data_IF_006669242907
#
_entry.id   IF_006669242907
#
_cell.length_a   1.000
_cell.length_b   1.000
_cell.length_c   1.000
_cell.angle_alpha   90.00
_cell.angle_beta   90.00
_cell.angle_gamma   90.00
#
_symmetry.space_group_name_H-M   'P 1'
#
loop_
_entity.id
_entity.type
_entity.pdbx_description
1 polymer ?
#
# COMPACT_ATOMS: atom_id res chain seq x y z
N UNK A 1 13.00 19.05 -1.34
CA UNK A 1 12.63 18.23 -1.96
C UNK A 1 11.67 17.96 -1.75
N UNK A 2 10.86 17.43 -2.66
CA UNK A 2 8.96 17.10 -2.12
C UNK A 2 8.92 15.88 -1.92
N UNK A 3 8.31 15.60 -0.87
CA UNK A 3 7.87 14.41 0.09
C UNK A 3 7.13 13.44 -1.54
N UNK A 4 7.99 12.04 -1.30
CA UNK A 4 7.61 11.29 -2.60
C UNK A 4 6.04 10.88 -1.93
N UNK A 5 5.23 10.56 -3.21
CA UNK A 5 3.92 9.62 -3.17
C UNK A 5 3.89 8.48 -4.17
N UNK A 6 3.07 7.74 -3.29
CA UNK A 6 2.83 6.65 -4.55
C UNK A 6 1.01 6.47 -4.36
N UNK A 7 0.82 6.74 -5.79
CA UNK A 7 -1.10 6.73 -6.25
C UNK A 7 -1.35 5.08 -6.34
N UNK A 8 -2.15 4.67 -5.27
CA UNK A 8 -2.83 3.33 -4.69
C UNK A 8 -4.34 3.50 -6.04
N UNK A 9 -4.43 2.54 -6.55
CA UNK A 9 -6.13 2.20 -6.76
C UNK A 9 -6.60 1.22 -6.63
N UNK A 10 -8.05 1.27 -6.47
CA UNK A 10 -8.60 -0.31 -6.13
C UNK A 10 -9.94 -0.06 -6.18
N UNK A 11 -10.84 -1.00 -5.80
CA UNK A 11 -12.35 -1.58 -5.51
C UNK A 11 -12.99 -2.45 -5.18
N UNK A 12 -13.94 -2.29 -4.88
CA UNK A 12 -14.56 -3.17 -3.81
C UNK A 12 -16.02 -3.60 -4.26
N UNK A 13 -15.93 -5.28 -4.38
CA UNK A 13 -17.11 -5.98 -4.79
C UNK A 13 -17.80 -6.75 -3.90
N UNK A 14 -19.38 -6.58 -3.59
CA UNK A 14 -20.20 -7.63 -3.40
C UNK A 14 -19.39 -9.02 -3.60
N UNK A 15 -20.28 -9.85 -2.45
CA UNK A 15 -19.53 -11.22 -2.51
C UNK A 15 -20.24 -11.94 -3.69
N UNK A 16 -21.07 -11.43 -4.40
CA UNK A 16 -21.87 -11.50 -5.73
C UNK A 16 -21.24 -11.55 -6.82
N UNK A 17 -20.31 -11.13 -6.82
CA UNK A 17 -19.41 -9.86 -7.81
C UNK A 17 -19.33 -8.91 -8.22
N UNK A 18 -20.78 -8.17 -7.94
CA UNK A 18 -21.09 -7.10 -8.14
C UNK A 18 -20.55 -5.92 -7.57
N UNK A 19 -20.83 -4.62 -8.28
CA UNK A 19 -20.01 -3.35 -8.06
C UNK A 19 -20.58 -2.96 -5.88
N UNK A 20 -19.20 -2.74 -5.42
CA UNK A 20 -19.95 -2.45 -3.97
C UNK A 20 -20.39 -0.69 -3.88
N UNK A 21 -21.35 -0.27 -4.00
CA UNK A 21 -21.55 1.22 -3.55
C UNK A 21 -20.76 1.75 -2.00
N UNK A 22 -19.44 2.28 -2.55
CA UNK A 22 -18.60 3.65 -1.26
C UNK A 22 -19.39 4.69 -1.27
N UNK A 23 -18.86 5.16 -0.02
CA UNK A 23 -19.22 7.00 0.10
C UNK A 23 -17.91 7.38 0.25
N UNK A 24 -17.04 6.24 0.73
CA UNK A 24 -15.83 6.50 1.22
C UNK A 24 -14.69 5.69 1.17
N UNK A 25 -13.15 5.54 1.60
CA UNK A 25 -12.00 4.70 1.52
C UNK A 25 -11.10 5.34 2.08
N UNK A 26 -11.21 5.51 3.28
CA UNK A 26 -9.71 5.84 4.54
C UNK A 26 -8.80 5.33 4.83
N UNK A 27 -7.51 5.74 4.60
CA UNK A 27 -6.51 5.70 5.32
C UNK A 27 -5.48 6.52 6.07
N UNK A 28 -5.24 5.58 7.07
CA UNK A 28 -4.87 6.37 8.49
C UNK A 28 -2.96 5.67 8.90
N UNK A 29 -2.76 6.93 8.31
CA UNK A 29 -1.23 6.70 9.30
C UNK A 29 -0.78 5.94 10.43
N UNK A 30 -0.21 5.20 11.03
CA UNK A 30 -0.58 4.51 11.87
C UNK A 30 0.68 5.35 13.27
N UNK A 31 1.71 5.57 12.33
CA UNK A 31 3.08 6.53 13.59
C UNK A 31 3.56 7.52 11.88
N UNK A 32 4.05 8.50 12.90
CA UNK A 32 4.52 9.72 11.98
C UNK A 32 5.95 8.96 11.75
N UNK A 33 6.16 9.83 11.20
CA UNK A 33 7.43 9.45 10.04
C UNK A 33 8.58 10.70 9.74
N UNK A 34 9.86 10.35 9.02
CA UNK A 34 10.77 11.54 8.34
C UNK A 34 11.01 10.82 7.12
N UNK A 35 10.71 12.02 5.86
CA UNK A 35 11.29 11.99 4.78
C UNK A 35 11.62 13.16 4.25
N UNK A 36 13.10 13.44 3.42
CA UNK A 36 13.65 14.61 2.89
C UNK A 36 13.69 15.97 3.89
N UNK A 37 13.64 15.42 5.03
CA UNK A 37 14.00 16.33 6.37
C UNK A 37 12.71 16.93 6.49
N UNK A 38 11.69 16.65 6.57
CA UNK A 38 10.34 16.92 6.53
C UNK A 38 9.50 15.66 7.57
N UNK A 39 8.59 15.95 8.66
CA UNK A 39 8.17 15.18 9.34
C UNK A 39 6.62 14.37 8.63
N UNK A 40 6.57 13.80 8.54
CA UNK A 40 5.11 13.30 8.33
C UNK A 40 4.48 12.58 9.54
N UNK A 41 3.31 13.78 9.67
CA UNK A 41 2.79 13.18 10.58
C UNK A 41 1.62 12.09 10.53
N UNK A 42 0.81 11.46 11.61
CA UNK A 42 0.41 10.22 11.83
C UNK A 42 -0.87 11.49 11.30
N UNK A 43 -1.68 10.91 10.10
CA UNK A 43 -3.40 11.40 10.00
C UNK A 43 -3.79 10.31 9.06
N UNK A 44 -5.29 11.16 8.82
CA UNK A 44 -6.05 10.13 7.65
C UNK A 44 -6.14 10.99 6.14
N UNK A 45 -5.84 10.33 5.06
CA UNK A 45 -6.22 10.50 3.88
C UNK A 45 -7.53 10.33 3.25
N UNK A 46 -8.10 10.72 2.65
CA UNK A 46 -9.53 10.10 2.44
C UNK A 46 -9.08 10.23 0.83
N UNK A 47 -9.43 9.01 0.05
CA UNK A 47 -9.55 8.34 -1.51
C UNK A 47 -10.54 9.35 -2.00
N UNK A 48 -10.19 9.95 -3.21
CA UNK A 48 -11.28 10.23 -4.45
C UNK A 48 -11.85 8.87 -4.91
N UNK A 49 -13.24 8.53 -4.63
CA UNK A 49 -14.46 7.30 -4.86
C UNK A 49 -15.09 7.52 -5.67
N UNK A 50 -15.20 6.72 -7.13
CA UNK A 50 -16.07 6.58 -8.08
C UNK A 50 -17.10 5.77 -7.20
N UNK A 51 -18.09 6.57 -6.47
CA UNK A 51 -19.49 5.81 -5.41
C UNK A 51 -20.51 4.94 -6.18
N UNK A 52 -20.62 5.10 -7.37
CA UNK A 52 -21.27 4.04 -7.98
C UNK A 52 -20.62 2.24 -8.63
N UNK A 53 -19.22 2.68 -8.25
CA UNK A 53 -18.38 1.38 -8.80
C UNK A 53 -17.66 1.16 -7.83
N UNK A 54 -17.66 1.74 -6.69
CA UNK A 54 -16.82 1.60 -5.61
C UNK A 54 -15.31 1.65 -5.57
N UNK A 55 -15.05 1.99 -7.37
CA UNK A 55 -13.07 2.49 -7.42
C UNK A 55 -12.57 3.72 -6.59
N UNK A 56 -11.73 3.63 -5.92
CA UNK A 56 -10.90 4.21 -5.53
C UNK A 56 -9.86 4.68 -6.41
N UNK A 57 -9.27 6.01 -5.78
CA UNK A 57 -7.82 6.56 -6.28
C UNK A 57 -6.77 7.27 -4.96
N UNK A 58 -6.19 6.83 -4.13
CA UNK A 58 -5.41 7.40 -3.25
C UNK A 58 -3.82 8.10 -3.67
N UNK A 59 -3.49 8.71 -3.22
CA UNK A 59 -2.02 9.21 -2.83
C UNK A 59 -1.77 9.11 -1.40
N UNK A 60 -0.56 8.32 -1.19
CA UNK A 60 -0.08 8.11 -0.03
C UNK A 60 1.42 8.64 -0.11
N UNK A 61 1.77 8.61 0.88
CA UNK A 61 2.98 8.92 1.09
C UNK A 61 3.93 7.31 1.88
N UNK A 62 4.74 7.00 0.83
CA UNK A 62 5.36 5.41 0.87
C UNK A 62 6.35 5.56 2.04
N UNK A 63 5.82 4.81 3.01
CA UNK A 63 6.46 4.33 4.08
C UNK A 63 7.59 3.00 4.09
N UNK A 64 8.03 3.04 3.22
CA UNK A 64 9.79 2.42 2.59
C UNK A 64 10.86 3.50 2.34
N UNK A 65 10.51 4.93 2.59
CA UNK A 65 11.63 5.74 2.00
C UNK A 65 12.03 6.56 3.73
N UNK A 66 11.05 6.73 4.38
CA UNK A 66 11.36 7.11 5.45
C UNK A 66 11.14 6.22 6.92
N UNK A 67 11.12 5.13 6.85
CA UNK A 67 11.00 4.53 7.61
C UNK A 67 11.64 4.00 9.13
N UNK A 68 11.05 4.89 9.91
CA UNK A 68 11.63 4.50 11.63
C UNK A 68 11.26 3.30 12.04
N UNK A 69 10.29 2.26 11.19
CA UNK A 69 10.25 0.40 11.21
C UNK A 69 9.00 0.27 11.34
N UNK A 70 8.15 1.30 11.87
CA UNK A 70 6.79 0.71 12.35
C UNK A 70 5.55 1.48 12.11
N UNK A 71 5.75 2.36 10.66
CA UNK A 71 4.45 3.27 10.09
C UNK A 71 3.50 2.24 9.07
N UNK A 72 2.34 2.35 9.01
CA UNK A 72 1.64 1.44 8.20
C UNK A 72 0.24 2.22 7.80
N UNK A 73 -0.29 1.80 7.28
CA UNK A 73 -2.01 2.49 6.94
C UNK A 73 -2.73 1.28 6.87
N UNK A 74 -4.00 1.48 7.83
CA UNK A 74 -4.89 0.84 8.38
C UNK A 74 -5.94 1.91 7.43
N UNK A 75 -6.22 1.25 6.51
CA UNK A 75 -7.62 0.57 5.33
C UNK A 75 -9.30 1.29 6.47
N UNK A 76 -10.12 1.93 6.17
CA UNK A 76 -11.96 1.98 6.56
C UNK A 76 -12.39 2.39 5.26
N UNK A 77 -13.04 1.42 5.06
CA UNK A 77 -14.47 1.46 3.90
C UNK A 77 -15.27 1.92 4.78
N UNK A 78 -16.31 3.30 3.92
CA UNK A 78 -17.73 3.12 3.97
C UNK A 78 -18.40 2.70 3.13
N UNK A 79 -19.72 2.46 2.95
CA UNK A 79 -20.71 1.85 2.30
C UNK A 79 -21.74 2.96 2.21
N UNK A 80 -22.43 3.00 0.89
CA UNK A 80 -23.78 3.55 1.01
C UNK A 80 -24.92 3.24 2.05
N UNK A 81 -24.95 2.26 2.61
CA UNK A 81 -25.72 1.61 3.48
C UNK A 81 -25.24 2.21 5.01
N UNK A 82 -24.26 3.11 4.81
CA UNK A 82 -23.48 3.22 6.45
C UNK A 82 -22.93 2.61 7.14
N UNK A 83 -22.43 1.17 6.55
CA UNK A 83 -21.86 0.55 7.09
C UNK A 83 -20.12 0.82 6.83
N UNK A 84 -19.47 0.35 8.25
CA UNK A 84 -18.03 0.86 7.47
C UNK A 84 -17.06 -0.72 7.89
N UNK A 85 -16.61 -1.20 6.92
CA UNK A 85 -15.66 -1.62 7.53
C UNK A 85 -13.95 -2.09 7.45
N UNK A 86 -13.79 -2.02 8.40
CA UNK A 86 -11.83 -2.03 8.74
C UNK A 86 -11.24 -2.89 7.85
N UNK A 87 -9.95 -2.82 7.02
CA UNK A 87 -9.72 -3.79 6.28
C UNK A 87 -8.81 -4.67 7.60
N UNK A 88 -8.52 -6.20 8.27
CA UNK A 88 -7.80 -6.43 8.85
C UNK A 88 -6.50 -6.35 8.93
N UNK A 89 -5.62 -5.82 7.69
CA UNK A 89 -4.09 -5.98 7.30
C UNK A 89 -4.06 -4.41 7.53
N UNK A 90 -2.79 -4.08 7.89
CA UNK A 90 -2.19 -2.55 8.00
C UNK A 90 -1.68 -3.04 6.29
N UNK A 91 -1.57 -1.79 5.74
CA UNK A 91 -0.72 -1.87 4.62
C UNK A 91 0.48 -1.50 4.26
N UNK A 92 1.89 -1.64 4.18
CA UNK A 92 2.79 -1.60 3.41
C UNK A 92 2.91 -0.21 2.10
N UNK A 93 3.17 0.68 2.04
CA UNK A 93 3.57 1.30 1.02
C UNK A 93 4.72 1.64 0.50
N UNK A 94 5.13 0.65 -0.68
CA UNK A 94 6.38 1.45 -1.19
C UNK A 94 6.31 2.72 -1.51
N UNK A 95 7.81 2.90 -1.89
CA UNK A 95 7.96 3.85 -3.13
C UNK A 95 7.74 3.51 -4.33
N UNK A 96 7.04 4.09 -5.29
CA UNK A 96 6.46 3.90 -6.78
C UNK A 96 6.62 5.21 -7.57
N UNK A 97 7.37 5.18 -8.29
CA UNK A 97 6.27 6.29 -9.90
C UNK A 97 5.28 5.75 -10.44
N UNK A 98 4.90 4.57 -10.47
CA UNK A 98 4.40 4.16 -11.20
C UNK A 98 2.63 3.82 -9.75
N UNK A 99 1.59 4.01 -10.56
CA UNK A 99 -0.28 3.69 -10.03
C UNK A 99 0.16 2.04 -9.35
N UNK A 100 -0.17 1.85 -7.90
CA UNK A 100 0.01 0.27 -7.64
C UNK A 100 -0.99 0.06 -7.61
N UNK A 101 -1.97 -1.23 -7.72
CA UNK A 101 -3.18 -1.63 -7.53
C UNK A 101 -3.07 -1.84 -5.70
N UNK A 102 -4.39 -1.68 -5.11
CA UNK A 102 -4.45 -2.77 -3.66
C UNK A 102 -4.09 -3.69 -3.53
N UNK A 103 -4.43 -4.91 -4.19
CA UNK A 103 -3.65 -6.17 -4.28
C UNK A 103 -2.22 -6.47 -4.62
N UNK A 104 -1.58 -5.36 -5.33
CA UNK A 104 -0.29 -5.76 -4.73
C UNK A 104 -0.06 -5.38 -3.82
N UNK A 105 -0.45 -3.90 -3.38
CA UNK A 105 0.20 -3.38 -1.99
C UNK A 105 0.43 -4.15 -0.57
N UNK A 106 -1.05 -5.39 -0.75
CA UNK A 106 -1.53 -6.39 -0.03
C UNK A 106 -0.79 -7.41 0.29
N UNK A 107 -0.33 -8.08 -1.46
CA UNK A 107 0.73 -8.76 -1.11
C UNK A 107 1.93 -8.41 -0.84
N UNK A 108 2.38 -7.62 -1.20
CA UNK A 108 3.93 -6.90 -0.55
C UNK A 108 3.93 -6.92 1.11
N UNK A 109 2.91 -6.63 1.32
CA UNK A 109 2.67 -6.45 2.90
C UNK A 109 2.89 -7.66 3.79
N UNK A 110 2.23 -8.77 3.19
CA UNK A 110 1.90 -10.11 3.28
C UNK A 110 3.66 -10.94 3.29
N UNK A 111 3.94 -10.82 2.15
CA UNK A 111 5.57 -10.89 1.87
C UNK A 111 6.56 -10.11 3.02
N UNK A 112 6.54 -8.98 3.01
CA UNK A 112 7.07 -8.19 3.68
C UNK A 112 6.94 -8.76 5.04
N UNK A 113 6.11 -8.60 5.76
CA UNK A 113 5.87 -9.48 7.14
C UNK A 113 6.75 -11.09 7.02
N UNK A 114 6.58 -11.92 5.99
CA UNK A 114 7.03 -13.20 6.10
C UNK A 114 8.70 -13.14 6.17
N UNK A 115 9.02 -12.10 5.71
CA UNK A 115 10.71 -12.15 5.07
C UNK A 115 11.66 -11.33 6.05
N UNK A 116 11.02 -10.49 7.32
CA UNK A 116 11.23 -9.95 8.61
C UNK A 116 11.83 -10.72 9.45
N UNK A 117 13.43 -10.36 9.03
CA UNK A 117 14.29 -8.74 8.91
C UNK A 117 14.93 -9.01 7.63
N UNK A 118 14.50 -9.77 6.70
CA UNK A 118 15.07 -9.25 5.41
C UNK A 118 14.85 -8.43 4.87
N UNK A 119 15.58 -7.66 3.68
CA UNK A 119 14.81 -6.62 2.95
C UNK A 119 14.29 -7.64 1.68
N UNK A 120 13.10 -7.12 0.98
CA UNK A 120 12.43 -7.79 0.03
C UNK A 120 12.23 -6.97 -0.91
N UNK A 121 13.05 -7.78 -1.93
CA UNK A 121 12.64 -6.83 -3.70
C UNK A 121 11.35 -8.07 -4.78
N UNK A 122 10.93 -7.70 -5.17
CA UNK A 122 10.21 -7.80 -5.97
C UNK A 122 10.55 -8.17 -7.26
N UNK A 123 10.90 -9.52 -7.95
CA UNK A 123 11.35 -9.09 -9.38
C UNK A 123 10.82 -9.75 -10.68
N UNK A 124 11.15 -10.04 -11.92
CA UNK A 124 10.49 -10.76 -12.95
C UNK A 124 11.64 -12.04 -12.55
N UNK A 125 11.35 -12.86 -13.44
CA UNK A 125 12.38 -14.03 -13.68
C UNK A 125 14.58 -13.49 -14.22
N UNK A 126 13.58 -12.21 -15.41
CA UNK A 126 14.91 -11.84 -16.15
C UNK A 126 15.79 -11.01 -15.58
N UNK A 127 15.05 -10.28 -14.21
CA UNK A 127 15.36 -9.29 -13.27
C UNK A 127 16.52 -10.11 -12.12
N UNK A 128 16.04 -11.19 -11.59
CA UNK A 128 16.63 -12.17 -10.80
C UNK A 128 17.62 -12.27 -11.72
N UNK A 129 17.65 -12.63 -12.83
CA UNK A 129 18.87 -13.92 -13.22
C UNK A 129 19.85 -12.57 -13.21
N UNK A 130 19.74 -11.62 -13.26
CA UNK A 130 20.20 -10.49 -14.01
C UNK A 130 21.38 -9.15 -12.45
N UNK A 131 20.52 -10.00 -11.33
CA UNK A 131 21.41 -9.91 -10.37
C UNK A 131 22.53 -10.70 -9.93
N UNK A 132 23.91 -9.78 -10.21
CA UNK A 132 25.43 -10.16 -9.50
C UNK A 132 26.23 -9.13 -8.83
N UNK A 133 26.18 -9.04 -7.32
CA UNK A 133 26.02 -10.18 -6.98
C UNK A 133 24.37 -10.02 -6.26
N UNK A 134 23.76 -11.24 -5.73
CA UNK A 134 22.48 -11.36 -5.29
C UNK A 134 22.85 -10.53 -3.54
N UNK A 135 22.40 -9.51 -2.84
CA UNK A 135 22.52 -9.79 -1.46
C UNK A 135 22.43 -10.39 -0.69
N UNK A 136 23.09 -10.34 0.52
CA UNK A 136 22.84 -12.14 1.43
C UNK A 136 22.13 -11.70 2.63
N UNK A 137 21.28 -10.45 2.70
CA UNK A 137 20.25 -10.12 3.48
C UNK A 137 18.88 -9.56 2.89
N UNK A 138 18.73 -9.91 1.33
CA UNK A 138 17.89 -9.22 0.68
C UNK A 138 17.07 -10.76 0.16
N UNK A 139 15.75 -11.12 0.63
CA UNK A 139 14.83 -12.47 -0.09
C UNK A 139 14.44 -11.39 -1.29
N UNK A 140 14.34 -12.05 -2.17
CA UNK A 140 13.95 -11.85 -3.99
C UNK A 140 12.66 -12.89 -4.29
N UNK A 141 11.51 -12.27 -4.56
CA UNK A 141 10.88 -12.59 -4.86
C UNK A 141 9.87 -12.70 -5.77
N UNK A 142 10.50 -14.04 -6.87
CA UNK A 142 10.26 -14.00 -8.56
C UNK A 142 8.61 -14.10 -9.02
N UNK A 143 8.05 -12.69 -9.48
CA UNK A 143 6.88 -13.03 -9.99
C UNK A 143 7.06 -13.95 -11.41
N UNK A 144 6.00 -15.38 -11.30
CA UNK A 144 5.69 -15.82 -12.61
C UNK A 144 4.61 -15.62 -13.55
#
# INVERSE_FOLDING_TARGET
>A
MPISQTTITGSFKTAGGADAALTAATFTLTASDFEAGECITAGTVTAAVVTATGDFTVSLWPNSVGMIGTSRYRLALTFSDGSRVTWPTELYVKASTTMQTLEDIAFETRAMDAVRPAALVIVTQAQYDAINPKSPNTVYLVRG
#
